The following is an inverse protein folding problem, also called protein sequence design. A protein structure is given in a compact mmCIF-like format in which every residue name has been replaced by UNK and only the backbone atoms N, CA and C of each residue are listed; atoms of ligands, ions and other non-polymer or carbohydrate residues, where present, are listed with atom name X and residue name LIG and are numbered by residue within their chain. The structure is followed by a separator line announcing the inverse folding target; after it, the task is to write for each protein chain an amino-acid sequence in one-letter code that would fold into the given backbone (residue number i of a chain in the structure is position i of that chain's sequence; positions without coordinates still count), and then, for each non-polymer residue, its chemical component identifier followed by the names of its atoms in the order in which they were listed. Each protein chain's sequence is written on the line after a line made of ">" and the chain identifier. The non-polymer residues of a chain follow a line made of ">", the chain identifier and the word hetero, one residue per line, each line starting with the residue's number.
data_IF_699009572787
#
_entry.id   IF_699009572787
#
_cell.length_a   1.000
_cell.length_b   1.000
_cell.length_c   1.000
_cell.angle_alpha   90.00
_cell.angle_beta   90.00
_cell.angle_gamma   90.00
#
_symmetry.space_group_name_H-M   'P 1'
#
loop_
_entity.id
_entity.type
_entity.pdbx_description
1 polymer ?
#
# COMPACT_ATOMS: atom_id res chain seq x y z
N UNK A 1 -2.80 -17.93 0.75
CA UNK A 1 -3.51 -17.54 1.34
C UNK A 1 -4.51 -17.16 0.24
N UNK A 2 -6.10 -17.01 0.44
CA UNK A 2 -7.18 -16.68 -0.66
C UNK A 2 -7.13 -15.55 -1.08
N UNK A 3 -6.24 -15.04 -2.02
CA UNK A 3 -6.01 -13.76 -2.38
C UNK A 3 -7.60 -13.68 -3.41
N UNK A 4 -8.50 -14.09 -2.96
CA UNK A 4 -9.69 -13.35 -3.95
C UNK A 4 -10.49 -12.86 -3.34
N UNK A 5 -10.26 -11.62 -2.59
CA UNK A 5 -11.02 -10.27 -2.25
C UNK A 5 -11.24 -9.37 -2.96
N UNK A 6 -12.38 -9.06 -3.41
CA UNK A 6 -12.81 -8.27 -4.71
C UNK A 6 -12.04 -6.66 -4.79
N UNK A 7 -11.50 -6.47 -6.14
CA UNK A 7 -10.51 -5.43 -6.23
C UNK A 7 -11.04 -4.39 -5.44
N UNK A 8 -10.28 -3.48 -5.03
CA UNK A 8 -10.64 -2.00 -4.29
C UNK A 8 -11.16 -1.17 -5.17
N UNK A 9 -12.62 -0.38 -5.30
CA UNK A 9 -13.09 0.73 -5.72
C UNK A 9 -12.36 1.59 -6.62
N UNK A 10 -12.09 1.81 -7.81
CA UNK A 10 -11.21 2.41 -8.36
C UNK A 10 -11.69 4.06 -8.81
N UNK A 11 -12.73 4.32 -7.79
CA UNK A 11 -13.11 5.98 -8.24
C UNK A 11 -12.60 6.86 -7.72
N UNK A 12 -12.52 8.15 -8.25
CA UNK A 12 -11.43 8.95 -8.01
C UNK A 12 -11.22 9.77 -6.52
N UNK A 13 -12.77 9.60 -5.63
CA UNK A 13 -12.62 9.62 -4.51
C UNK A 13 -12.13 8.72 -3.87
N UNK A 14 -12.53 7.62 -4.19
CA UNK A 14 -11.79 6.08 -3.37
C UNK A 14 -9.89 6.17 -3.67
N UNK A 15 -9.43 6.64 -4.94
CA UNK A 15 -8.09 6.91 -4.82
C UNK A 15 -7.79 7.84 -4.05
N UNK A 16 -8.30 9.05 -3.92
CA UNK A 16 -8.21 10.25 -3.00
C UNK A 16 -7.77 10.12 -1.69
N UNK A 17 -9.05 9.51 -1.39
CA UNK A 17 -9.10 8.74 0.36
C UNK A 17 -7.68 8.14 0.35
N UNK A 18 -7.33 7.15 -0.26
CA UNK A 18 -6.37 6.56 0.04
C UNK A 18 -5.11 7.17 0.05
N UNK A 19 -4.75 8.15 -1.33
CA UNK A 19 -4.02 8.67 -1.16
C UNK A 19 -3.21 9.65 -0.09
N UNK A 20 -4.18 10.75 0.68
CA UNK A 20 -4.51 10.68 1.49
C UNK A 20 -4.23 10.14 2.79
N UNK A 21 -4.65 9.01 3.04
CA UNK A 21 -4.03 8.41 4.00
C UNK A 21 -2.47 8.03 4.27
N UNK A 22 -2.08 7.43 2.83
CA UNK A 22 -0.29 6.97 2.90
C UNK A 22 0.29 7.78 2.97
N UNK A 23 -0.20 9.57 2.20
CA UNK A 23 0.74 10.32 2.49
C UNK A 23 1.05 10.61 3.89
N UNK A 24 -0.22 10.88 4.79
CA UNK A 24 -0.23 10.93 6.29
C UNK A 24 0.43 10.06 6.75
N UNK A 25 1.12 8.68 6.60
CA UNK A 25 1.59 7.51 7.46
C UNK A 25 2.94 7.84 6.93
N UNK A 26 3.20 8.26 5.34
CA UNK A 26 4.59 8.34 4.91
C UNK A 26 5.21 9.53 5.49
N UNK A 27 4.70 10.38 6.16
CA UNK A 27 4.98 11.62 6.52
C UNK A 27 5.42 11.21 8.02
N UNK A 28 4.49 10.96 8.82
CA UNK A 28 4.32 9.71 10.06
C UNK A 28 5.74 9.38 9.92
N UNK A 29 6.20 8.43 9.16
CA UNK A 29 6.78 7.37 9.02
C UNK A 29 8.65 8.21 8.87
N UNK A 30 8.27 9.24 8.25
CA UNK A 30 9.83 10.43 7.37
C UNK A 30 10.20 11.10 8.59
N UNK A 31 9.02 11.09 9.68
CA UNK A 31 9.54 11.91 10.99
C UNK A 31 10.06 10.73 12.19
N UNK A 32 10.24 9.83 12.27
CA UNK A 32 10.79 8.39 12.63
C UNK A 32 11.95 7.60 11.55
N UNK A 33 12.49 8.24 10.92
CA UNK A 33 13.87 8.32 10.29
C UNK A 33 13.53 7.47 8.98
N UNK A 34 12.22 6.62 8.43
CA UNK A 34 12.11 6.41 7.34
C UNK A 34 12.48 7.06 6.29
N UNK A 35 13.69 6.57 5.20
CA UNK A 35 14.87 7.33 4.76
C UNK A 35 14.03 7.12 3.00
N UNK A 36 13.07 6.21 2.81
CA UNK A 36 12.73 5.77 1.28
C UNK A 36 13.02 4.62 1.00
N UNK A 37 11.96 3.56 0.33
CA UNK A 37 12.16 2.25 0.05
C UNK A 37 11.56 1.76 -1.04
N UNK A 38 11.66 1.62 -2.35
CA UNK A 38 11.40 1.73 -3.77
C UNK A 38 10.53 0.87 -3.70
N UNK A 39 10.66 -0.38 -3.07
CA UNK A 39 9.90 -1.69 -2.90
C UNK A 39 8.34 -1.41 -2.11
N UNK A 40 8.27 -0.71 -1.30
CA UNK A 40 6.82 -0.22 -0.12
C UNK A 40 6.48 0.88 -1.48
N UNK A 41 7.01 2.06 -1.60
CA UNK A 41 6.59 3.10 -2.59
C UNK A 41 5.97 2.21 -4.02
N UNK A 42 6.55 1.42 -4.53
CA UNK A 42 5.85 1.46 -5.76
C UNK A 42 4.27 0.10 -5.24
N UNK A 43 4.55 -0.36 -4.26
CA UNK A 43 3.48 -1.12 -3.53
C UNK A 43 2.49 -0.39 -3.30
N UNK A 44 2.71 1.12 -2.73
CA UNK A 44 1.87 2.21 -2.21
C UNK A 44 1.16 3.04 -3.13
N UNK A 45 2.05 2.35 -4.60
CA UNK A 45 1.37 3.95 -5.44
C UNK A 45 0.26 2.79 -6.51
N UNK A 46 0.67 1.27 -6.20
CA UNK A 46 -0.23 0.27 -6.51
C UNK A 46 -1.77 -0.28 -5.87
N UNK A 47 -1.31 0.39 -4.30
CA UNK A 47 -2.65 0.07 -3.49
C UNK A 47 -3.28 1.48 -3.85
N UNK A 48 -2.46 2.63 -3.89
CA UNK A 48 -3.71 3.63 -3.54
C UNK A 48 -4.53 3.79 -5.39
N UNK A 49 -4.01 3.60 -6.15
CA UNK A 49 -4.66 2.99 -7.77
C UNK A 49 -5.90 1.78 -7.54
N UNK A 50 -6.07 1.08 -6.82
CA UNK A 50 -6.66 0.05 -6.66
C UNK A 50 -6.09 -1.35 -7.43
N UNK A 51 -4.97 -1.40 -7.84
CA UNK A 51 -4.34 -2.27 -8.60
C UNK A 51 -4.18 -3.41 -7.58
N UNK A 52 -3.67 -3.30 -6.43
CA UNK A 52 -3.47 -4.18 -5.03
C UNK A 52 -4.57 -4.04 -3.92
N UNK A 53 -5.27 -5.25 -3.68
CA UNK A 53 -6.07 -5.47 -2.52
C UNK A 53 -5.13 -5.37 -1.10
N UNK A 54 -5.36 -5.16 0.01
CA UNK A 54 -5.00 -4.83 1.22
C UNK A 54 -4.04 -5.91 1.45
N UNK A 55 -4.59 -7.44 1.15
CA UNK A 55 -3.59 -8.48 1.12
C UNK A 55 -2.84 -8.86 0.53
N UNK A 56 -2.86 -8.51 -1.51
CA UNK A 56 -1.76 -8.55 -1.98
C UNK A 56 -0.65 -7.39 -1.91
N UNK A 57 -0.51 -5.95 -1.69
CA UNK A 57 0.19 -5.23 -0.87
C UNK A 57 0.69 -5.78 0.68
N UNK A 58 0.26 -6.12 1.58
CA UNK A 58 0.88 -7.06 2.52
C UNK A 58 1.69 -7.82 2.25
N UNK A 59 1.14 -8.79 1.24
CA UNK A 59 2.38 -9.52 1.12
C UNK A 59 3.51 -9.16 -0.22
N UNK A 60 3.29 -8.39 -0.19
CA UNK A 60 4.50 -7.79 -1.38
C UNK A 60 5.70 -6.59 -0.42
N UNK A 61 5.10 -6.26 0.53
CA UNK A 61 5.74 -5.49 1.02
C UNK A 61 6.25 -6.33 2.88
N UNK A 62 5.81 -7.13 2.76
CA UNK A 62 6.09 -8.15 4.02
C UNK A 62 6.09 -9.90 3.58
N UNK A 63 6.92 -10.04 2.47
CA UNK A 63 7.11 -11.91 1.82
C UNK A 63 6.94 -12.51 3.43
N UNK A 64 6.20 -13.74 3.61
CA UNK A 64 6.81 -14.29 4.31
C UNK A 64 7.85 -14.79 4.98
N UNK A 65 8.63 -14.22 5.89
CA UNK A 65 10.00 -14.76 5.88
C UNK A 65 9.91 -16.59 5.48
N UNK A 66 10.71 -16.23 4.12
CA UNK A 66 11.36 -18.05 3.78
C UNK A 66 12.52 -18.66 5.11
N UNK A 67 11.71 -19.29 5.96
CA UNK A 67 12.17 -20.03 6.79
C UNK A 67 12.53 -21.65 6.35
#
# INVERSE_FOLDING_TARGET
>A
MNLHSPRPDRSPEAVAARKRATDQARAMNARQGYVHDPLLEDATASYVAGDLTRDEYRARIMPASSR
#
